data_IF_471685415767
#
_entry.id   IF_471685415767
#
_cell.length_a   1.000
_cell.length_b   1.000
_cell.length_c   1.000
_cell.angle_alpha   90.00
_cell.angle_beta   90.00
_cell.angle_gamma   90.00
#
_symmetry.space_group_name_H-M   'P 1'
#
loop_
_entity.id
_entity.type
_entity.pdbx_description
1 polymer ?
#
# COMPACT_ATOMS: atom_id res chain seq x y z
N UNK A 1 36.19 -19.35 -3.96
CA UNK A 1 34.94 -20.67 -4.21
C UNK A 1 33.83 -19.88 -2.80
N UNK A 2 32.71 -19.90 -3.35
CA UNK A 2 31.60 -19.32 -2.88
C UNK A 2 30.65 -20.70 -1.58
N UNK A 3 30.64 -20.40 -0.79
CA UNK A 3 30.22 -20.80 0.41
C UNK A 3 28.64 -20.07 0.15
N UNK A 4 27.90 -20.73 -0.22
CA UNK A 4 26.19 -20.38 -0.16
C UNK A 4 25.58 -20.88 1.27
N UNK A 5 26.16 -20.08 2.32
CA UNK A 5 25.12 -20.07 3.16
C UNK A 5 23.52 -20.09 3.00
N UNK A 6 22.63 -21.01 3.12
CA UNK A 6 21.63 -20.93 2.97
C UNK A 6 20.90 -20.65 4.48
N UNK A 7 20.28 -19.47 4.01
CA UNK A 7 19.41 -18.96 5.66
C UNK A 7 17.63 -19.50 5.03
N UNK A 8 17.64 -20.79 5.70
CA UNK A 8 16.70 -20.99 6.04
C UNK A 8 15.91 -19.96 6.87
N UNK A 9 15.07 -18.49 6.74
CA UNK A 9 14.47 -17.59 7.52
C UNK A 9 13.09 -17.76 6.73
N UNK A 10 12.32 -18.85 7.15
CA UNK A 10 10.98 -19.07 7.47
C UNK A 10 10.54 -18.31 8.94
N UNK A 11 9.98 -17.01 8.73
CA UNK A 11 9.70 -16.60 10.15
C UNK A 11 9.49 -14.81 9.97
N UNK A 12 9.47 -13.98 8.21
CA UNK A 12 9.57 -12.97 8.77
C UNK A 12 8.16 -12.52 7.49
N UNK A 13 7.39 -12.82 7.40
CA UNK A 13 6.52 -12.45 6.33
C UNK A 13 4.99 -11.77 7.00
N UNK A 14 5.12 -12.28 8.07
CA UNK A 14 3.80 -11.58 8.56
C UNK A 14 3.98 -10.13 9.20
N UNK A 15 5.08 -10.21 9.60
CA UNK A 15 5.90 -8.67 10.58
C UNK A 15 5.84 -7.62 9.49
N UNK A 16 6.37 -7.98 8.13
CA UNK A 16 6.67 -7.10 7.11
C UNK A 16 5.64 -6.48 6.33
N UNK A 17 4.36 -7.41 6.29
CA UNK A 17 3.25 -7.04 5.85
C UNK A 17 2.24 -6.20 6.52
N UNK A 18 2.75 -5.78 7.51
CA UNK A 18 1.90 -4.66 8.57
C UNK A 18 2.63 -3.34 8.47
N UNK A 19 3.91 -3.39 8.21
CA UNK A 19 4.28 -2.35 8.01
C UNK A 19 4.37 -1.41 6.36
N UNK A 20 4.29 -2.26 5.09
CA UNK A 20 4.24 -2.37 4.02
C UNK A 20 2.87 -0.88 3.71
N UNK A 21 3.77 -0.51 2.90
CA UNK A 21 2.48 0.74 1.99
C UNK A 21 1.30 0.13 1.60
N UNK A 22 0.24 0.68 2.36
CA UNK A 22 -1.15 0.30 2.16
C UNK A 22 -2.23 1.39 1.81
N UNK A 23 -3.02 1.27 0.75
CA UNK A 23 -4.16 1.91 0.22
C UNK A 23 -5.92 1.07 0.75
N UNK A 24 -6.44 1.42 1.41
CA UNK A 24 -7.91 0.74 1.72
C UNK A 24 -9.18 1.77 1.14
N UNK A 25 -9.53 1.74 0.30
CA UNK A 25 -10.59 2.53 -0.65
C UNK A 25 -12.14 1.75 -0.22
N UNK A 26 -12.77 2.91 0.01
CA UNK A 26 -14.35 2.54 0.36
C UNK A 26 -15.09 4.28 -0.83
N UNK A 27 -16.57 3.35 -0.76
CA UNK A 27 -17.31 4.55 -1.50
C UNK A 27 -18.50 4.83 -0.80
N UNK A 28 -18.92 6.10 -0.44
CA UNK A 28 -19.96 6.58 0.09
C UNK A 28 -20.46 7.98 -0.27
N UNK A 29 -21.65 7.85 -0.72
CA UNK A 29 -22.32 9.26 -1.47
C UNK A 29 -21.56 9.76 -2.44
N UNK A 30 -21.00 8.89 -3.55
CA UNK A 30 -20.48 9.54 -4.04
C UNK A 30 -18.56 10.30 -4.21
N UNK A 31 -18.28 10.21 -2.61
CA UNK A 31 -16.77 10.03 -2.30
C UNK A 31 -15.88 8.97 -2.22
N UNK A 32 -15.18 8.95 -3.37
CA UNK A 32 -14.31 7.53 -2.88
C UNK A 32 -12.87 8.11 -1.68
N UNK A 33 -12.95 7.18 -0.64
CA UNK A 33 -12.15 7.55 0.87
C UNK A 33 -11.16 6.79 -0.26
N UNK A 34 -9.90 7.03 0.10
CA UNK A 34 -8.74 5.89 0.00
C UNK A 34 -8.22 6.69 1.67
N UNK A 35 -7.69 5.53 2.49
CA UNK A 35 -7.23 5.54 3.48
C UNK A 35 -5.52 4.89 3.36
N UNK A 36 -4.96 5.41 3.66
CA UNK A 36 -3.32 5.47 3.65
C UNK A 36 -3.00 5.03 4.58
N UNK A 37 -1.68 3.81 4.75
CA UNK A 37 -1.05 2.97 5.70
C UNK A 37 0.15 3.12 5.39
N UNK A 38 0.89 2.50 6.72
CA UNK A 38 1.86 1.66 6.43
C UNK A 38 3.15 2.91 6.43
N UNK A 39 4.97 2.02 6.44
CA UNK A 39 5.74 3.00 6.21
C UNK A 39 6.19 3.41 4.86
N UNK A 40 6.56 4.71 4.26
CA UNK A 40 6.50 4.53 3.10
C UNK A 40 7.62 6.07 2.88
N UNK A 41 8.41 4.81 1.90
CA UNK A 41 9.96 5.03 1.69
C UNK A 41 10.14 5.57 -0.04
N UNK A 42 11.13 5.35 -0.24
CA UNK A 42 11.25 5.96 -1.43
C UNK A 42 11.58 4.82 -2.34
N UNK A 43 11.81 3.18 -1.65
CA UNK A 43 12.21 2.07 -2.28
C UNK A 43 10.56 1.52 -2.11
N UNK A 44 9.34 1.79 -1.20
CA UNK A 44 8.33 1.37 -1.43
C UNK A 44 6.94 2.19 -2.13
N UNK A 45 7.18 3.70 -1.75
CA UNK A 45 6.04 4.41 -2.49
C UNK A 45 5.58 4.23 -4.19
N UNK A 46 6.29 3.08 -4.31
CA UNK A 46 5.67 2.67 -6.05
C UNK A 46 4.20 1.75 -5.94
N UNK A 47 4.46 1.27 -4.86
CA UNK A 47 3.16 -0.16 -4.59
C UNK A 47 1.84 0.74 -3.74
N UNK A 48 1.87 2.04 -3.12
CA UNK A 48 1.24 2.88 -3.53
C UNK A 48 0.99 4.08 -4.62
N UNK A 49 1.31 3.80 -5.45
CA UNK A 49 1.59 4.86 -7.21
C UNK A 49 0.54 4.00 -7.98
N UNK A 50 1.13 2.71 -7.87
CA UNK A 50 0.28 0.82 -8.31
C UNK A 50 -1.32 1.25 -7.85
N UNK A 51 -1.65 1.23 -6.91
CA UNK A 51 -3.30 1.23 -6.13
C UNK A 51 -3.65 2.54 -7.12
N UNK A 52 -3.36 3.72 -6.82
CA UNK A 52 -3.58 4.98 -7.07
C UNK A 52 -3.96 4.62 -8.43
N UNK A 53 -2.63 4.46 -9.76
CA UNK A 53 -2.97 4.33 -11.13
C UNK A 53 -4.19 3.42 -11.19
N UNK A 54 -4.97 2.06 -10.36
CA UNK A 54 -5.95 1.57 -10.05
C UNK A 54 -7.13 2.22 -10.48
N UNK A 55 -7.09 3.22 -9.00
CA UNK A 55 -7.96 4.11 -8.51
C UNK A 55 -8.43 5.15 -9.75
N UNK A 56 -7.46 5.87 -10.19
CA UNK A 56 -7.81 6.92 -11.07
C UNK A 56 -8.24 6.17 -12.58
N UNK A 57 -8.66 4.74 -12.74
CA UNK A 57 -8.95 4.10 -13.38
C UNK A 57 -10.62 3.94 -13.92
N UNK A 58 -11.10 4.23 -12.22
CA UNK A 58 -12.37 4.02 -11.80
C UNK A 58 -13.27 5.17 -12.41
N UNK A 59 -14.12 4.89 -12.71
CA UNK A 59 -15.02 6.00 -12.30
C UNK A 59 -16.32 5.71 -11.73
N UNK A 60 -17.51 7.73 -12.01
CA UNK A 60 -18.48 7.45 -10.80
C UNK A 60 -18.15 7.86 -9.52
N UNK A 61 -17.30 8.53 -9.32
CA UNK A 61 -16.93 9.16 -8.01
C UNK A 61 -16.63 10.65 -8.09
N UNK A 62 -17.19 11.80 -7.35
CA UNK A 62 -17.06 12.94 -7.99
C UNK A 62 -16.09 13.89 -7.20
N UNK A 63 -15.69 13.37 -5.94
CA UNK A 63 -14.89 13.74 -4.77
C UNK A 63 -13.91 12.43 -4.68
N UNK A 64 -12.77 13.00 -4.21
CA UNK A 64 -11.36 11.98 -3.57
C UNK A 64 -11.31 12.04 -2.33
N UNK A 65 -11.61 11.47 -0.82
CA UNK A 65 -10.97 11.85 -0.07
C UNK A 65 -10.02 11.10 0.67
N UNK A 66 -8.89 11.82 1.18
CA UNK A 66 -7.23 11.13 1.15
C UNK A 66 -7.32 11.13 2.57
N UNK A 67 -7.33 10.17 3.41
CA UNK A 67 -6.76 9.98 4.99
C UNK A 67 -5.01 9.95 5.09
N UNK A 68 -4.70 10.37 5.68
CA UNK A 68 -3.06 10.57 5.61
C UNK A 68 -2.56 10.14 6.96
N UNK A 69 -3.87 9.77 7.74
CA UNK A 69 -3.42 9.75 9.33
C UNK A 69 -2.34 8.98 9.45
N UNK A 70 -2.23 7.30 8.79
CA UNK A 70 -1.82 6.29 9.49
C UNK A 70 -0.33 6.27 8.58
N UNK A 71 -0.08 7.44 8.32
CA UNK A 71 1.96 7.08 7.16
C UNK A 71 2.86 7.44 7.96
#
# INVERSE_FOLDING_TARGET
MLTIRKRHASGTTAKEADHQPRVAVGEEGGVLGCAFSGNWTTRTVTLVDAEMRKIEKRSGFQTLALDLSHI
#
